data_IF_006880730807
#
_entry.id   IF_006880730807
#
_cell.length_a   1.000
_cell.length_b   1.000
_cell.length_c   1.000
_cell.angle_alpha   90.00
_cell.angle_beta   90.00
_cell.angle_gamma   90.00
#
_symmetry.space_group_name_H-M   'P 1'
#
loop_
_entity.id
_entity.type
_entity.pdbx_description
1 polymer ?
#
# COMPACT_ATOMS: atom_id res chain seq x y z
N UNK A 1 -1.36 -29.63 -13.04
CA UNK A 1 -0.57 -28.72 -13.95
C UNK A 1 -1.32 -28.12 -14.87
N UNK A 2 -1.66 -26.85 -14.02
CA UNK A 2 -2.73 -25.85 -14.39
C UNK A 2 -2.12 -24.51 -13.61
N UNK A 3 -1.17 -24.19 -14.43
CA UNK A 3 -0.88 -22.66 -13.80
C UNK A 3 -0.50 -21.91 -15.81
N UNK A 4 -1.37 -20.96 -15.80
CA UNK A 4 -0.69 -19.87 -16.51
C UNK A 4 -1.81 -18.32 -16.35
N UNK A 5 -1.22 -17.54 -16.44
CA UNK A 5 -1.88 -16.37 -16.33
C UNK A 5 -2.60 -16.20 -18.05
N UNK A 6 -3.80 -15.73 -17.82
CA UNK A 6 -4.26 -15.54 -19.35
C UNK A 6 -5.18 -14.70 -19.23
N UNK A 7 -5.20 -13.79 -19.97
CA UNK A 7 -6.92 -12.59 -19.95
C UNK A 7 -7.42 -13.55 -20.10
N UNK A 8 -8.74 -13.65 -19.35
CA UNK A 8 -10.05 -14.23 -19.44
C UNK A 8 -10.33 -14.09 -21.19
N UNK A 9 -10.68 -15.16 -21.40
CA UNK A 9 -10.86 -15.59 -22.59
C UNK A 9 -12.21 -14.50 -23.11
N UNK A 10 -12.40 -14.14 -24.39
CA UNK A 10 -13.53 -13.02 -24.48
C UNK A 10 -14.72 -13.48 -24.02
N UNK A 11 -15.05 -12.66 -23.09
CA UNK A 11 -16.34 -12.67 -22.26
C UNK A 11 -17.55 -12.30 -22.78
N UNK A 12 -18.26 -13.12 -23.34
CA UNK A 12 -19.71 -12.82 -23.49
C UNK A 12 -20.66 -12.41 -22.72
N UNK A 13 -21.70 -10.75 -23.34
CA UNK A 13 -22.58 -10.48 -22.61
C UNK A 13 -23.98 -11.87 -22.75
N UNK A 14 -23.97 -12.51 -21.81
CA UNK A 14 -25.40 -13.57 -21.63
C UNK A 14 -26.69 -13.18 -21.25
N UNK A 15 -27.73 -12.95 -21.72
CA UNK A 15 -29.00 -12.66 -20.90
C UNK A 15 -29.55 -13.94 -20.90
N UNK A 16 -30.32 -13.68 -19.14
CA UNK A 16 -31.28 -14.69 -18.62
C UNK A 16 -32.56 -14.20 -19.07
N UNK A 17 -33.70 -15.24 -18.35
CA UNK A 17 -35.35 -15.14 -19.08
C UNK A 17 -35.63 -13.83 -18.13
N UNK A 18 -35.41 -13.51 -16.88
CA UNK A 18 -35.33 -12.80 -16.13
C UNK A 18 -34.94 -11.21 -16.71
N UNK A 19 -34.19 -11.30 -17.10
CA UNK A 19 -33.58 -10.49 -18.16
C UNK A 19 -32.90 -9.52 -17.74
N UNK A 20 -32.56 -9.99 -16.87
CA UNK A 20 -31.04 -9.88 -16.46
C UNK A 20 -29.98 -10.21 -17.17
N UNK A 21 -28.75 -9.52 -17.21
CA UNK A 21 -27.51 -9.92 -17.92
C UNK A 21 -26.15 -9.90 -17.08
N UNK A 22 -25.20 -10.48 -18.06
CA UNK A 22 -24.15 -11.27 -16.77
C UNK A 22 -22.83 -11.23 -18.39
N UNK A 23 -21.77 -10.72 -18.18
CA UNK A 23 -20.68 -10.55 -18.89
C UNK A 23 -19.98 -11.66 -18.13
N UNK A 24 -19.10 -13.12 -19.26
CA UNK A 24 -19.41 -14.28 -18.66
C UNK A 24 -19.05 -15.85 -19.93
N UNK A 25 -18.56 -16.24 -19.29
CA UNK A 25 -18.58 -17.74 -20.22
C UNK A 25 -18.98 -18.52 -19.49
N UNK A 26 -20.36 -19.63 -20.40
CA UNK A 26 -20.82 -20.51 -19.98
C UNK A 26 -19.81 -21.76 -19.97
N UNK A 27 -19.94 -22.46 -18.55
CA UNK A 27 -19.22 -24.10 -18.92
C UNK A 27 -19.60 -25.03 -18.59
N UNK A 28 -19.21 -26.17 -18.73
CA UNK A 28 -20.18 -27.14 -17.87
C UNK A 28 -19.05 -28.32 -16.74
N UNK A 29 -19.77 -28.10 -15.77
CA UNK A 29 -18.40 -28.24 -14.80
C UNK A 29 -19.52 -29.47 -13.57
N UNK A 30 -18.64 -30.69 -14.09
CA UNK A 30 -19.63 -31.97 -13.66
C UNK A 30 -21.06 -32.14 -13.70
N UNK A 31 -21.49 -31.98 -15.07
CA UNK A 31 -23.01 -32.36 -15.19
C UNK A 31 -23.46 -30.64 -15.01
N UNK A 32 -23.47 -29.62 -13.84
CA UNK A 32 -24.18 -28.84 -13.90
C UNK A 32 -23.09 -27.38 -14.79
N UNK A 33 -24.38 -26.81 -15.61
CA UNK A 33 -23.45 -25.62 -16.18
C UNK A 33 -23.70 -23.96 -15.24
N UNK A 34 -22.40 -23.65 -15.26
CA UNK A 34 -21.98 -23.13 -14.63
C UNK A 34 -21.42 -21.97 -15.59
N UNK A 35 -21.86 -20.23 -15.13
CA UNK A 35 -21.28 -19.19 -15.80
C UNK A 35 -20.05 -18.51 -15.11
N UNK A 36 -19.27 -18.65 -15.65
CA UNK A 36 -17.94 -18.23 -15.22
C UNK A 36 -17.21 -16.71 -15.11
N UNK A 37 -17.06 -15.72 -14.97
CA UNK A 37 -16.53 -14.39 -15.03
C UNK A 37 -15.12 -13.93 -14.32
N UNK A 38 -14.99 -12.77 -14.14
CA UNK A 38 -14.02 -11.93 -14.05
C UNK A 38 -13.69 -12.03 -12.13
N UNK A 39 -14.54 -12.23 -11.46
CA UNK A 39 -15.46 -12.62 -10.01
C UNK A 39 -14.86 -13.62 -9.13
N UNK A 40 -15.59 -15.21 -10.60
CA UNK A 40 -15.48 -16.22 -9.94
C UNK A 40 -16.48 -17.10 -10.56
N UNK A 41 -16.70 -17.77 -10.03
CA UNK A 41 -18.34 -19.16 -10.76
C UNK A 41 -19.28 -18.92 -10.30
N UNK A 42 -20.70 -18.96 -11.15
CA UNK A 42 -21.57 -18.96 -10.42
C UNK A 42 -22.59 -19.98 -11.52
N UNK A 43 -23.01 -21.25 -10.23
CA UNK A 43 -24.45 -22.22 -11.33
C UNK A 43 -25.32 -21.33 -11.96
N UNK A 44 -25.77 -22.41 -13.04
CA UNK A 44 -27.22 -21.32 -13.64
C UNK A 44 -27.67 -22.84 -14.10
N UNK A 45 -28.86 -22.20 -13.38
CA UNK A 45 -30.19 -23.29 -13.53
C UNK A 45 -30.67 -23.54 -14.86
N UNK A 46 -30.51 -24.89 -15.48
CA UNK A 46 -31.13 -25.25 -16.61
C UNK A 46 -32.63 -24.72 -17.12
N UNK A 47 -32.54 -23.60 -18.61
CA UNK A 47 -33.72 -23.45 -18.77
C UNK A 47 -33.66 -22.10 -18.85
N UNK A 48 -32.79 -20.82 -17.63
CA UNK A 48 -33.07 -19.89 -17.26
C UNK A 48 -32.31 -18.64 -18.17
N UNK A 49 -31.33 -19.39 -19.19
CA UNK A 49 -30.64 -19.04 -20.45
C UNK A 49 -31.09 -18.80 -21.91
N UNK A 50 -31.83 -16.90 -21.81
CA UNK A 50 -32.64 -16.78 -23.21
C UNK A 50 -31.70 -16.80 -24.28
N UNK A 51 -30.46 -15.79 -24.42
CA UNK A 51 -29.22 -16.00 -25.32
C UNK A 51 -28.28 -15.40 -25.22
N UNK A 52 -27.53 -14.78 -26.36
CA UNK A 52 -26.12 -13.58 -26.38
C UNK A 52 -27.24 -12.48 -26.62
N UNK A 53 -26.84 -11.67 -26.00
CA UNK A 53 -26.76 -10.51 -26.48
C UNK A 53 -26.48 -9.98 -27.17
N UNK A 54 -27.35 -9.38 -28.84
CA UNK A 54 -26.95 -9.07 -30.11
C UNK A 54 -25.40 -7.71 -29.71
N UNK A 55 -24.42 -8.17 -30.65
CA UNK A 55 -23.09 -7.57 -30.94
C UNK A 55 -23.31 -5.70 -30.91
N UNK A 56 -24.50 -5.36 -31.81
CA UNK A 56 -24.93 -3.71 -31.54
C UNK A 56 -25.23 -3.23 -30.22
N UNK A 57 -26.04 -4.63 -29.09
CA UNK A 57 -26.63 -4.20 -27.90
C UNK A 57 -25.17 -3.49 -27.10
N UNK A 58 -24.38 -5.05 -27.58
CA UNK A 58 -22.96 -4.69 -26.41
C UNK A 58 -22.03 -3.89 -26.90
N UNK A 59 -22.10 -3.75 -27.87
CA UNK A 59 -21.35 -2.30 -28.41
C UNK A 59 -22.05 -0.91 -27.85
N UNK A 60 -23.22 -0.98 -28.47
CA UNK A 60 -23.74 0.33 -27.69
C UNK A 60 -23.53 0.39 -26.20
N UNK A 61 -23.45 -0.58 -25.19
CA UNK A 61 -23.50 -0.93 -23.87
C UNK A 61 -21.95 -0.46 -23.58
N UNK A 62 -21.04 -0.61 -24.04
CA UNK A 62 -19.53 -0.37 -24.41
C UNK A 62 -19.28 1.23 -24.19
N UNK A 63 -20.47 1.31 -25.68
CA UNK A 63 -19.81 3.20 -25.83
C UNK A 63 -20.15 3.77 -24.76
N UNK A 64 -21.27 3.51 -24.36
CA UNK A 64 -22.12 4.02 -22.89
C UNK A 64 -20.99 4.04 -21.85
N UNK A 65 -20.41 3.14 -21.65
CA UNK A 65 -19.45 2.59 -20.38
C UNK A 65 -18.46 3.80 -20.37
N UNK A 66 -17.92 3.85 -21.93
CA UNK A 66 -16.48 4.71 -22.33
C UNK A 66 -17.08 6.35 -22.07
N UNK A 67 -17.62 6.74 -22.67
CA UNK A 67 -18.34 7.78 -22.40
C UNK A 67 -17.91 8.54 -20.63
N UNK A 68 -19.22 7.78 -20.13
CA UNK A 68 -19.37 7.44 -18.40
C UNK A 68 -17.78 7.26 -17.55
N UNK A 69 -16.80 6.90 -18.35
CA UNK A 69 -15.64 6.58 -17.91
C UNK A 69 -14.67 7.78 -17.92
N UNK A 70 -15.01 8.26 -19.04
CA UNK A 70 -14.24 9.71 -19.44
C UNK A 70 -14.78 10.88 -18.58
N UNK A 71 -16.27 10.61 -18.16
CA UNK A 71 -16.74 11.72 -17.07
C UNK A 71 -16.27 11.42 -15.38
N UNK A 72 -15.87 10.40 -15.38
CA UNK A 72 -14.95 10.20 -14.34
C UNK A 72 -13.88 11.13 -13.94
N UNK A 73 -13.74 11.79 -13.27
CA UNK A 73 -12.49 12.77 -12.63
C UNK A 73 -11.93 12.32 -12.48
N UNK A 74 -10.35 12.30 -13.08
CA UNK A 74 -9.23 11.72 -12.21
C UNK A 74 -8.90 12.00 -10.63
N UNK A 75 -9.02 10.51 -10.02
CA UNK A 75 -8.92 10.94 -8.67
C UNK A 75 -9.65 10.21 -8.14
N UNK A 76 -11.05 10.89 -8.59
CA UNK A 76 -12.62 10.68 -8.02
C UNK A 76 -13.32 9.49 -7.65
N UNK A 77 -12.64 8.96 -6.57
CA UNK A 77 -13.04 7.53 -6.08
C UNK A 77 -14.47 7.27 -6.12
N UNK A 78 -15.31 8.18 -5.60
CA UNK A 78 -16.58 7.65 -5.66
C UNK A 78 -17.57 7.61 -6.77
N UNK A 79 -17.00 8.25 -7.89
CA UNK A 79 -17.24 8.27 -9.03
C UNK A 79 -17.06 7.22 -10.00
N UNK A 80 -16.12 6.89 -9.62
CA UNK A 80 -15.67 4.96 -10.16
C UNK A 80 -16.30 4.20 -9.15
N UNK A 81 -16.90 4.25 -8.17
CA UNK A 81 -17.97 3.10 -7.31
C UNK A 81 -18.65 3.44 -7.77
N UNK A 82 -19.80 4.48 -8.16
CA UNK A 82 -20.86 4.68 -8.85
C UNK A 82 -20.70 3.93 -10.31
N UNK A 83 -19.88 3.94 -11.20
CA UNK A 83 -19.61 3.47 -12.53
C UNK A 83 -19.36 1.74 -11.65
N UNK A 84 -18.74 1.61 -11.34
CA UNK A 84 -18.78 -0.09 -11.00
C UNK A 84 -20.14 -0.71 -10.65
N UNK A 85 -20.90 0.14 -9.94
CA UNK A 85 -21.86 -0.39 -9.73
C UNK A 85 -22.75 -0.23 -11.06
N UNK A 86 -22.99 0.89 -11.92
CA UNK A 86 -23.65 0.42 -13.01
C UNK A 86 -23.26 -0.73 -14.09
N UNK A 87 -21.94 -0.46 -14.41
CA UNK A 87 -21.44 -2.03 -14.96
C UNK A 87 -21.66 -3.24 -13.91
N UNK A 88 -22.33 -3.53 -13.06
CA UNK A 88 -22.84 -4.21 -12.25
C UNK A 88 -24.27 -4.64 -12.63
N UNK A 89 -24.83 -3.72 -12.47
CA UNK A 89 -26.36 -3.76 -13.07
C UNK A 89 -26.24 -4.04 -14.57
N UNK A 90 -25.14 -3.78 -15.42
CA UNK A 90 -25.48 -3.83 -16.79
C UNK A 90 -25.06 -5.22 -17.25
N UNK A 91 -24.50 -5.97 -16.54
CA UNK A 91 -23.69 -7.21 -16.80
C UNK A 91 -22.35 -6.96 -17.03
N UNK A 92 -21.78 -5.92 -17.33
CA UNK A 92 -20.39 -5.30 -17.71
C UNK A 92 -19.30 -5.75 -16.44
N UNK A 93 -19.47 -7.05 -16.18
CA UNK A 93 -18.36 -7.44 -14.80
C UNK A 93 -16.71 -6.65 -15.22
N UNK A 94 -15.92 -6.77 -16.33
CA UNK A 94 -14.98 -6.47 -16.74
C UNK A 94 -14.51 -5.52 -16.40
N UNK A 95 -15.55 -4.25 -16.83
CA UNK A 95 -15.38 -2.94 -16.98
C UNK A 95 -15.89 -2.51 -14.99
N UNK A 96 -16.75 -3.40 -14.18
CA UNK A 96 -16.82 -2.96 -12.81
C UNK A 96 -15.50 -3.57 -12.10
N UNK A 97 -14.86 -4.46 -12.62
CA UNK A 97 -13.42 -5.21 -11.86
C UNK A 97 -12.47 -3.78 -12.14
N UNK A 98 -12.64 -3.14 -13.30
CA UNK A 98 -11.21 -2.39 -13.96
C UNK A 98 -11.34 -0.85 -12.80
N UNK A 99 -12.80 -0.72 -12.90
CA UNK A 99 -12.93 1.08 -11.79
C UNK A 99 -12.89 0.42 -10.48
N UNK A 100 -12.97 -0.78 -9.70
CA UNK A 100 -12.95 -1.22 -8.52
C UNK A 100 -11.32 -1.20 -8.00
N UNK A 101 -10.44 -1.73 -9.32
CA UNK A 101 -8.96 -1.69 -8.78
C UNK A 101 -8.50 -0.36 -9.26
N UNK A 102 -8.91 0.63 -9.74
CA UNK A 102 -8.30 1.96 -10.14
C UNK A 102 -8.92 2.52 -8.59
N UNK A 103 -10.10 2.40 -8.20
CA UNK A 103 -10.27 2.78 -6.81
C UNK A 103 -9.40 2.23 -5.82
N UNK A 104 -9.02 1.15 -5.24
CA UNK A 104 -8.52 0.05 -4.44
C UNK A 104 -6.86 0.45 -4.30
N UNK A 105 -6.34 0.91 -6.03
CA UNK A 105 -4.76 1.65 -6.33
C UNK A 105 -4.72 2.57 -5.43
N UNK A 106 -5.98 3.66 -5.33
CA UNK A 106 -5.76 5.00 -4.72
C UNK A 106 -5.92 4.79 -3.14
N UNK A 107 -7.37 4.30 -3.09
CA UNK A 107 -7.71 4.00 -1.45
C UNK A 107 -8.77 2.60 -1.56
N UNK A 108 -7.39 1.86 -0.98
CA UNK A 108 -7.77 0.38 -0.50
C UNK A 108 -8.67 0.36 0.62
N UNK A 109 -8.65 1.39 1.34
CA UNK A 109 -9.73 1.46 2.63
C UNK A 109 -11.13 2.53 2.10
N UNK A 110 -11.48 2.73 1.13
CA UNK A 110 -12.25 2.95 0.95
C UNK A 110 -13.65 2.52 1.08
N UNK A 111 -14.69 2.56 2.03
CA UNK A 111 -15.69 2.10 2.55
C UNK A 111 -16.88 1.88 1.79
N UNK A 112 -16.40 2.49 0.23
CA UNK A 112 -17.99 1.98 -0.53
C UNK A 112 -17.98 0.88 -2.10
N UNK A 113 -16.24 1.14 -2.17
CA UNK A 113 -15.50 0.39 -2.76
C UNK A 113 -15.63 -1.32 -1.89
N UNK A 114 -14.93 -1.23 -0.75
CA UNK A 114 -15.27 -2.65 0.40
C UNK A 114 -16.43 -3.03 0.33
N UNK A 115 -17.38 -2.25 0.61
CA UNK A 115 -19.30 -2.82 0.44
C UNK A 115 -19.52 -4.01 -0.76
N UNK A 116 -19.24 -2.77 -1.67
CA UNK A 116 -19.51 -3.39 -3.05
C UNK A 116 -18.62 -4.97 -3.87
N UNK A 117 -17.50 -4.47 -3.16
CA UNK A 117 -16.82 -6.14 -3.22
C UNK A 117 -17.06 -7.36 -2.24
N UNK A 118 -17.98 -6.57 -0.58
CA UNK A 118 -18.76 -7.67 -0.51
C UNK A 118 -20.05 -8.07 -0.59
N UNK A 119 -20.45 -7.30 -1.67
CA UNK A 119 -21.95 -7.61 -2.57
C UNK A 119 -21.47 -8.58 -3.50
N UNK A 120 -20.59 -8.47 -4.39
CA UNK A 120 -19.74 -9.28 -5.11
C UNK A 120 -19.05 -10.55 -4.53
N UNK A 121 -18.50 -10.91 -3.55
CA UNK A 121 -18.14 -12.00 -3.02
C UNK A 121 -19.17 -12.55 -2.20
N UNK A 122 -20.58 -11.69 -2.26
CA UNK A 122 -21.86 -12.91 -1.82
C UNK A 122 -22.36 -13.73 -3.26
N UNK A 123 -22.06 -12.79 -3.90
CA UNK A 123 -22.47 -13.30 -5.38
C UNK A 123 -22.02 -14.26 -6.63
N UNK A 124 -20.76 -13.96 -5.88
CA UNK A 124 -20.00 -14.85 -6.86
C UNK A 124 -18.97 -16.25 -5.81
N UNK A 125 -19.11 -17.34 -6.59
CA UNK A 125 -17.58 -18.28 -5.56
C UNK A 125 -16.55 -18.40 -6.58
N UNK A 126 -15.48 -18.27 -5.79
CA UNK A 126 -14.44 -18.50 -6.41
C UNK A 126 -13.94 -19.91 -6.62
N UNK A 127 -14.11 -20.93 -6.14
CA UNK A 127 -13.61 -21.76 -6.66
C UNK A 127 -15.16 -23.14 -5.74
N UNK A 128 -14.94 -24.17 -6.48
CA UNK A 128 -15.76 -25.31 -6.57
C UNK A 128 -15.73 -25.63 -5.34
N UNK A 129 -14.65 -25.77 -4.68
CA UNK A 129 -14.63 -26.37 -2.58
C UNK A 129 -15.40 -25.26 -2.16
N UNK A 130 -15.47 -23.82 -2.75
CA UNK A 130 -16.34 -22.66 -2.18
C UNK A 130 -17.82 -23.64 -1.52
N UNK A 131 -18.10 -23.78 -0.09
CA UNK A 131 -19.17 -24.11 0.96
C UNK A 131 -19.38 -25.43 0.38
N UNK A 132 -18.36 -26.26 0.55
CA UNK A 132 -18.21 -27.55 0.74
C UNK A 132 -18.32 -28.12 1.80
N UNK A 133 -19.28 -29.01 2.18
CA UNK A 133 -19.56 -29.60 3.76
C UNK A 133 -18.59 -30.57 4.50
N UNK A 134 -17.63 -31.06 3.37
CA UNK A 134 -16.40 -32.00 3.71
C UNK A 134 -15.40 -31.51 4.29
N UNK A 135 -14.89 -31.76 5.86
CA UNK A 135 -13.44 -31.28 5.76
C UNK A 135 -12.54 -31.15 4.96
N UNK A 136 -12.43 -32.33 3.71
CA UNK A 136 -11.63 -32.32 3.34
C UNK A 136 -11.79 -30.75 2.03
N UNK A 137 -12.90 -30.00 1.56
CA UNK A 137 -13.33 -29.72 0.44
C UNK A 137 -12.78 -27.84 1.18
N UNK A 138 -12.97 -27.95 2.32
CA UNK A 138 -13.24 -26.83 3.54
C UNK A 138 -12.00 -25.91 3.36
N UNK A 139 -11.07 -27.79 3.79
CA UNK A 139 -9.05 -27.43 3.90
C UNK A 139 -8.57 -27.24 2.79
N UNK A 140 -9.00 -27.63 1.28
CA UNK A 140 -8.80 -27.02 -0.03
C UNK A 140 -8.99 -25.97 -0.61
N UNK A 141 -10.51 -25.30 0.03
CA UNK A 141 -10.83 -24.15 -0.42
C UNK A 141 -9.96 -22.91 0.77
N UNK A 142 -9.46 -23.03 2.03
CA UNK A 142 -9.02 -22.07 2.42
C UNK A 142 -7.36 -22.62 1.86
N UNK A 143 -6.90 -23.21 1.84
CA UNK A 143 -5.41 -23.59 0.99
C UNK A 143 -5.58 -22.41 0.11
N UNK A 144 -6.72 -22.90 -0.66
CA UNK A 144 -6.96 -22.44 -2.49
C UNK A 144 -6.55 -20.52 -2.43
N UNK A 145 -7.41 -20.35 -1.29
CA UNK A 145 -7.99 -18.57 -0.51
C UNK A 145 -6.77 -17.93 -0.93
N UNK A 146 -5.70 -18.23 0.51
CA UNK A 146 -4.54 -18.27 0.14
C UNK A 146 -3.46 -18.19 -0.97
N UNK A 147 -3.26 -19.29 -1.19
CA UNK A 147 -2.53 -19.57 -2.23
C UNK A 147 -2.34 -18.97 -3.37
N UNK A 148 -3.85 -19.48 -4.48
CA UNK A 148 -4.50 -18.67 -5.65
C UNK A 148 -4.86 -17.81 -5.46
N UNK A 149 -6.22 -17.49 -5.01
CA UNK A 149 -7.25 -16.89 -5.37
C UNK A 149 -6.24 -14.99 -5.02
N UNK A 150 -5.72 -14.88 -3.49
CA UNK A 150 -5.30 -13.80 -2.84
C UNK A 150 -4.17 -13.22 -3.52
N UNK A 151 -3.35 -14.11 -4.06
CA UNK A 151 -2.04 -14.53 -5.23
C UNK A 151 -2.50 -13.28 -6.43
N UNK A 152 -3.50 -13.66 -7.26
CA UNK A 152 -3.96 -12.89 -8.22
C UNK A 152 -3.96 -11.43 -8.21
N UNK A 153 -5.00 -10.42 -7.38
CA UNK A 153 -4.79 -9.32 -7.59
C UNK A 153 -5.46 -8.59 -6.29
N UNK A 154 -5.35 -7.50 -6.05
CA UNK A 154 -5.41 -6.73 -4.55
C UNK A 154 -7.35 -6.54 -4.23
N UNK A 155 -7.59 -7.07 -5.21
CA UNK A 155 -9.25 -6.78 -5.20
C UNK A 155 -10.02 -8.41 -5.36
N UNK A 156 -9.45 -9.14 -5.65
CA UNK A 156 -9.13 -10.82 -5.09
C UNK A 156 -8.66 -10.89 -3.94
N UNK A 157 -7.78 -10.43 -3.38
CA UNK A 157 -7.08 -10.46 -1.92
C UNK A 157 -8.40 -10.08 -0.88
N UNK A 158 -9.14 -8.75 -1.64
CA UNK A 158 -10.19 -8.27 -0.45
C UNK A 158 -11.29 -9.27 -1.07
N UNK A 159 -12.01 -9.74 -2.01
CA UNK A 159 -13.33 -10.76 -2.12
C UNK A 159 -12.53 -12.22 -1.02
N UNK A 160 -11.65 -12.65 -0.75
CA UNK A 160 -11.03 -13.49 -0.56
C UNK A 160 -11.13 -13.42 1.03
N UNK A 161 -10.85 -11.96 1.64
CA UNK A 161 -11.00 -11.80 2.85
C UNK A 161 -12.60 -11.58 2.85
N UNK A 162 -13.57 -10.98 2.45
CA UNK A 162 -14.84 -11.17 2.69
C UNK A 162 -15.35 -12.62 2.80
N UNK A 163 -14.82 -13.64 1.92
CA UNK A 163 -15.23 -15.27 2.08
C UNK A 163 -14.40 -15.90 3.39
N UNK A 164 -13.51 -15.30 3.65
CA UNK A 164 -12.52 -15.77 4.66
C UNK A 164 -13.42 -15.35 5.66
N UNK A 165 -14.08 -14.26 6.14
CA UNK A 165 -15.15 -13.86 7.60
C UNK A 165 -15.92 -14.82 7.73
N UNK A 166 -16.56 -15.58 6.47
CA UNK A 166 -17.78 -16.74 6.79
C UNK A 166 -16.74 -17.77 7.37
N UNK A 167 -15.71 -17.77 7.28
CA UNK A 167 -15.03 -19.48 7.52
C UNK A 167 -14.69 -19.68 9.36
N UNK A 168 -14.73 -21.01 9.26
CA UNK A 168 -14.32 -20.95 10.85
C UNK A 168 -12.59 -20.68 10.91
N UNK A 169 -12.38 -19.65 12.60
CA UNK A 169 -11.23 -19.18 13.00
C UNK A 169 -10.45 -20.32 12.97
N UNK A 170 -10.61 -21.41 13.47
CA UNK A 170 -9.58 -22.48 13.87
C UNK A 170 -9.03 -23.05 12.21
N UNK A 171 -10.16 -22.95 11.21
CA UNK A 171 -9.05 -23.28 9.87
C UNK A 171 -8.23 -22.34 9.05
N UNK A 172 -8.56 -20.89 9.76
CA UNK A 172 -7.84 -19.92 8.96
C UNK A 172 -6.54 -19.41 9.79
N UNK A 173 -6.28 -20.05 11.25
CA UNK A 173 -5.07 -19.37 11.52
C UNK A 173 -3.55 -19.44 11.28
N UNK A 174 -3.44 -20.68 11.06
CA UNK A 174 -2.05 -21.39 10.71
C UNK A 174 -1.99 -21.49 8.99
N UNK A 175 -3.15 -20.96 8.58
CA UNK A 175 -2.92 -20.34 6.82
C UNK A 175 -2.46 -19.35 6.56
N UNK A 176 -2.93 -18.20 7.38
CA UNK A 176 -2.67 -16.58 7.29
C UNK A 176 -1.57 -16.62 8.42
N UNK A 177 -0.65 -16.99 9.07
CA UNK A 177 0.18 -16.98 9.91
C UNK A 177 1.36 -17.71 9.09
N UNK A 178 1.22 -18.58 7.64
CA UNK A 178 2.12 -18.90 6.64
C UNK A 178 1.84 -17.96 5.45
N UNK A 179 1.13 -17.33 5.28
CA UNK A 179 0.38 -16.49 4.41
C UNK A 179 1.22 -15.29 4.40
N UNK A 180 1.86 -14.97 5.90
CA UNK A 180 2.17 -13.80 5.88
C UNK A 180 3.60 -13.58 5.33
N UNK A 181 4.32 -14.67 4.72
CA UNK A 181 5.93 -15.08 4.70
C UNK A 181 5.98 -15.49 2.63
N UNK A 182 4.56 -15.02 1.99
CA UNK A 182 4.36 -15.21 0.70
C UNK A 182 5.03 -13.93 -0.40
N UNK A 183 5.09 -14.58 -1.55
CA UNK A 183 5.81 -13.53 -1.73
C UNK A 183 5.08 -12.13 -2.79
N UNK A 184 3.56 -12.96 -3.27
CA UNK A 184 2.64 -11.91 -3.35
C UNK A 184 2.18 -10.79 -2.22
N UNK A 185 1.52 -9.74 -2.38
CA UNK A 185 1.11 -8.96 -1.32
C UNK A 185 0.27 -9.21 -1.38
N UNK A 186 -0.70 -9.95 -1.80
CA UNK A 186 -2.58 -9.92 -1.67
C UNK A 186 -2.25 -10.84 -0.91
N UNK A 187 -1.41 -11.97 -0.73
CA UNK A 187 -1.66 -13.24 -0.14
C UNK A 187 -0.83 -12.51 1.27
N UNK A 188 -0.23 -11.67 1.82
CA UNK A 188 0.17 -10.77 3.34
C UNK A 188 -0.29 -10.22 3.39
N UNK A 189 -1.67 -9.17 2.74
CA UNK A 189 -2.65 -8.19 3.15
C UNK A 189 -4.14 -9.24 3.38
N UNK A 190 -4.04 -10.01 2.65
CA UNK A 190 -5.49 -10.97 3.55
C UNK A 190 -4.85 -11.72 4.60
N UNK A 191 -3.60 -12.16 4.84
CA UNK A 191 -2.85 -12.76 5.86
C UNK A 191 -3.25 -12.27 6.95
N UNK A 192 -2.71 -10.68 6.86
CA UNK A 192 -2.90 -9.63 8.10
C UNK A 192 -4.03 -9.17 8.39
N UNK A 193 -5.01 -9.36 7.65
CA UNK A 193 -6.56 -8.69 7.78
C UNK A 193 -7.51 -10.12 8.57
N UNK A 194 -6.96 -11.35 8.23
CA UNK A 194 -7.70 -12.69 8.80
C UNK A 194 -6.77 -12.34 10.16
N UNK A 195 -5.56 -12.00 10.21
CA UNK A 195 -5.50 -12.31 11.73
C UNK A 195 -5.78 -11.51 12.47
N UNK A 196 -6.71 -10.61 12.06
CA UNK A 196 -7.41 -9.55 13.06
C UNK A 196 -8.37 -9.87 13.73
N UNK A 197 -9.03 -10.83 13.69
CA UNK A 197 -9.86 -12.43 13.96
C UNK A 197 -9.32 -13.34 15.25
N UNK A 198 -8.06 -13.32 15.15
CA UNK A 198 -7.35 -13.67 16.26
C UNK A 198 -6.72 -13.43 17.34
N UNK A 199 -7.25 -12.08 17.93
CA UNK A 199 -6.93 -11.39 18.34
C UNK A 199 -5.98 -12.09 19.89
N UNK A 200 -6.54 -12.65 20.46
CA UNK A 200 -6.16 -13.49 21.52
C UNK A 200 -4.88 -14.60 21.25
N UNK A 201 -4.51 -14.57 20.01
CA UNK A 201 -2.84 -15.84 19.71
C UNK A 201 -1.72 -15.01 19.45
N UNK A 202 -1.28 -15.08 20.89
CA UNK A 202 0.28 -14.48 20.43
C UNK A 202 1.27 -14.14 19.51
N UNK A 203 0.91 -15.93 18.96
CA UNK A 203 1.73 -16.24 17.43
C UNK A 203 2.06 -15.05 16.84
N UNK A 204 0.50 -14.87 16.25
CA UNK A 204 0.55 -13.84 15.34
C UNK A 204 1.22 -12.11 15.48
N UNK A 205 1.90 -12.02 16.48
CA UNK A 205 2.48 -10.59 17.46
C UNK A 205 3.85 -10.55 16.03
N UNK A 206 4.69 -11.42 16.41
CA UNK A 206 6.09 -10.75 16.25
C UNK A 206 5.81 -10.96 14.18
N UNK A 207 4.96 -12.00 13.33
CA UNK A 207 4.73 -11.82 12.10
C UNK A 207 4.53 -10.70 11.87
N UNK A 208 3.29 -10.11 12.26
CA UNK A 208 2.68 -8.98 12.23
C UNK A 208 3.31 -7.45 12.21
N UNK A 209 3.87 -7.79 13.22
CA UNK A 209 4.80 -6.42 13.76
C UNK A 209 5.89 -6.04 12.44
N UNK A 210 6.85 -7.50 12.24
CA UNK A 210 8.04 -7.45 11.23
C UNK A 210 7.10 -6.60 9.93
N UNK A 211 6.47 -7.31 9.73
CA UNK A 211 5.63 -6.92 8.31
C UNK A 211 4.68 -5.17 8.65
N UNK A 212 4.58 -5.38 9.55
CA UNK A 212 3.90 -3.57 9.81
C UNK A 212 5.38 -2.35 9.72
N UNK A 213 6.42 -3.23 10.04
CA UNK A 213 7.80 -1.82 9.72
C UNK A 213 8.38 -2.53 8.31
N UNK A 214 8.39 -3.40 7.86
CA UNK A 214 9.35 -3.58 6.80
C UNK A 214 8.45 -4.64 5.59
N UNK A 215 7.60 -4.78 5.40
CA UNK A 215 6.62 -5.08 4.22
C UNK A 215 6.79 -4.32 3.00
N UNK A 216 7.01 -4.75 1.80
CA UNK A 216 7.50 -3.75 0.83
C UNK A 216 6.08 -2.64 0.57
N UNK A 217 4.93 -3.59 0.54
CA UNK A 217 4.04 -2.47 0.20
C UNK A 217 3.08 -2.36 1.50
N UNK A 218 2.52 -0.51 1.21
CA UNK A 218 2.21 0.00 1.97
C UNK A 218 0.81 -0.61 2.42
N UNK A 219 0.07 -0.97 1.98
CA UNK A 219 -0.97 -1.73 2.19
C UNK A 219 -0.91 -3.07 3.05
N UNK A 220 -0.21 -3.37 2.51
CA UNK A 220 0.06 -4.96 3.55
C UNK A 220 0.56 -4.49 5.16
N UNK A 221 1.53 -3.39 5.24
CA UNK A 221 2.28 -2.59 6.67
C UNK A 221 0.70 -2.16 7.22
N UNK A 222 0.07 -1.17 6.43
CA UNK A 222 -1.37 -0.82 7.59
C UNK A 222 -1.85 -1.62 7.85
N UNK A 223 -2.16 -2.90 6.90
CA UNK A 223 -3.16 -4.15 7.56
C UNK A 223 -2.49 -4.78 8.89
N UNK A 224 -1.43 -5.06 8.67
CA UNK A 224 -0.39 -5.72 9.52
C UNK A 224 -0.53 -4.88 11.17
N UNK A 225 -0.48 -3.42 11.28
CA UNK A 225 -0.61 -2.42 12.27
C UNK A 225 -2.32 -2.27 12.72
N UNK A 226 -2.96 -2.18 11.97
CA UNK A 226 -4.37 -2.27 12.00
C UNK A 226 -4.81 -4.30 12.62
N UNK A 227 -4.28 -5.48 12.38
CA UNK A 227 -4.64 -6.36 12.78
C UNK A 227 -3.85 -6.39 14.56
N UNK A 228 -2.75 -5.58 14.53
CA UNK A 228 -2.17 -5.51 16.06
C UNK A 228 -3.02 -4.54 17.03
N UNK A 229 -3.97 -3.51 16.03
CA UNK A 229 -4.78 -2.37 16.60
C UNK A 229 -5.91 -3.39 17.62
N UNK A 230 -6.29 -4.44 16.70
CA UNK A 230 -7.69 -4.72 17.46
C UNK A 230 -7.59 -4.96 18.60
N UNK A 231 -6.22 -5.36 19.60
CA UNK A 231 -5.92 -5.89 20.68
C UNK A 231 -6.58 -4.69 21.52
N UNK A 232 -6.04 -3.14 21.11
CA UNK A 232 -5.74 -2.17 21.72
C UNK A 232 -4.74 -1.74 23.25
N UNK A 233 -4.04 -2.72 22.91
CA UNK A 233 -2.40 -2.64 23.69
C UNK A 233 -1.76 -1.75 23.65
N UNK A 234 -1.65 -0.53 24.73
CA UNK A 234 -0.34 0.54 24.55
C UNK A 234 1.10 -0.25 24.51
N UNK A 235 1.47 -1.52 24.51
CA UNK A 235 2.66 -2.17 23.94
C UNK A 235 2.84 -1.70 22.89
N UNK A 236 2.18 -2.03 21.88
CA UNK A 236 2.91 -1.56 20.77
C UNK A 236 2.32 -0.88 20.19
N UNK A 237 2.38 0.50 21.10
CA UNK A 237 2.94 2.26 20.83
C UNK A 237 4.19 1.98 21.36
N UNK A 238 4.75 1.57 22.55
CA UNK A 238 6.23 1.43 22.67
C UNK A 238 7.12 0.34 21.56
N UNK A 239 6.40 -0.26 21.61
CA UNK A 239 7.30 -1.57 20.44
C UNK A 239 7.58 -0.47 19.07
N UNK A 240 6.73 0.23 18.54
CA UNK A 240 6.68 0.93 17.55
C UNK A 240 7.80 2.01 17.82
N UNK A 241 7.39 2.76 19.17
CA UNK A 241 7.93 4.21 19.01
C UNK A 241 9.56 3.26 19.32
N UNK A 242 10.36 2.63 19.65
CA UNK A 242 11.51 1.96 19.71
C UNK A 242 12.35 2.04 18.28
N UNK A 243 11.78 2.36 17.15
CA UNK A 243 12.30 2.55 15.90
C UNK A 243 12.07 3.82 15.35
N UNK A 244 11.98 4.60 16.67
CA UNK A 244 12.01 6.42 15.85
C UNK A 244 13.40 6.60 16.24
N UNK A 245 13.91 6.17 16.85
CA UNK A 245 15.92 6.12 16.76
C UNK A 245 16.43 5.31 15.70
N UNK A 246 16.09 4.51 14.70
CA UNK A 246 16.14 3.75 13.97
C UNK A 246 17.69 4.40 13.01
N UNK A 247 18.72 3.35 12.52
CA UNK A 247 19.87 4.51 12.06
C UNK A 247 19.32 4.40 10.39
N UNK A 248 18.10 3.28 10.23
CA UNK A 248 17.62 3.46 8.82
C UNK A 248 16.30 4.51 8.90
N UNK A 249 16.35 4.95 7.98
CA UNK A 249 15.18 6.29 8.13
C UNK A 249 14.17 5.46 7.35
N UNK A 250 13.86 4.57 6.82
CA UNK A 250 13.28 4.09 6.15
C UNK A 250 12.02 3.19 7.58
N UNK A 251 12.76 2.96 8.32
CA UNK A 251 12.23 2.32 9.48
C UNK A 251 11.56 3.28 10.78
N UNK A 252 12.32 4.53 10.97
CA UNK A 252 12.03 5.75 11.67
C UNK A 252 10.31 6.35 10.54
N UNK A 253 10.26 6.06 9.45
CA UNK A 253 8.82 7.07 8.83
C UNK A 253 7.98 6.34 8.91
N UNK A 254 8.39 4.06 8.93
CA UNK A 254 7.32 3.16 8.99
C UNK A 254 7.27 3.15 10.57
N UNK A 255 7.39 3.13 11.17
CA UNK A 255 7.15 3.08 12.91
C UNK A 255 6.07 4.26 13.03
N UNK A 256 6.36 5.93 12.42
CA UNK A 256 5.64 6.74 12.79
C UNK A 256 4.27 6.61 11.77
N UNK A 257 4.57 6.19 10.25
CA UNK A 257 3.16 5.51 10.20
C UNK A 257 2.33 5.02 11.06
N UNK A 258 3.05 3.76 11.38
CA UNK A 258 2.22 2.78 12.29
C UNK A 258 1.67 3.27 13.59
N UNK A 259 2.42 3.96 14.42
CA UNK A 259 2.28 5.00 15.73
C UNK A 259 0.51 5.61 15.45
N UNK A 260 0.50 6.47 13.83
CA UNK A 260 -0.68 7.25 13.23
C UNK A 260 -1.72 6.37 12.82
N UNK A 261 -1.11 5.14 12.65
CA UNK A 261 -2.22 3.80 12.27
C UNK A 261 -2.86 3.26 13.10
N UNK A 262 -2.18 3.04 14.50
CA UNK A 262 -2.39 2.25 15.58
C UNK A 262 -3.61 3.51 16.18
N UNK A 263 -3.06 4.90 16.39
CA UNK A 263 -4.17 6.31 17.09
C UNK A 263 -3.94 5.69 18.59
N UNK A 264 -3.22 5.30 19.11
CA UNK A 264 -2.97 4.95 20.59
C UNK A 264 -2.14 6.84 20.95
N UNK A 265 -2.91 7.26 22.18
CA UNK A 265 -2.16 8.69 22.54
C UNK A 265 -0.50 8.24 23.21
N UNK A 266 -0.16 6.78 23.56
CA UNK A 266 1.19 6.71 24.24
C UNK A 266 2.41 6.86 22.85
N UNK A 267 1.76 6.67 21.89
CA UNK A 267 2.60 7.41 20.67
C UNK A 267 3.06 8.43 20.27
N UNK A 268 1.96 9.23 21.09
CA UNK A 268 2.26 10.61 20.81
C UNK A 268 3.59 11.62 21.61
N UNK A 269 3.99 11.15 22.66
CA UNK A 269 5.02 11.83 23.17
C UNK A 269 6.55 11.33 22.43
N UNK A 270 6.53 9.58 22.07
CA UNK A 270 7.62 9.48 21.69
C UNK A 270 8.04 10.11 20.03
N UNK A 271 6.80 10.47 19.20
CA UNK A 271 6.83 11.26 17.81
C UNK A 271 7.19 12.63 18.16
N UNK A 272 6.91 13.51 19.33
CA UNK A 272 7.18 14.88 19.39
C UNK A 272 8.91 14.44 19.94
N UNK A 273 9.26 13.69 20.40
CA UNK A 273 10.56 13.62 20.98
C UNK A 273 11.52 13.05 19.95
N UNK A 274 10.84 12.74 18.76
CA UNK A 274 11.83 12.21 17.58
C UNK A 274 11.42 13.34 16.75
N UNK A 275 10.52 14.16 16.43
CA UNK A 275 10.58 15.64 16.20
C UNK A 275 11.43 16.57 16.34
N UNK A 276 11.90 16.72 17.91
CA UNK A 276 13.26 17.46 18.22
C UNK A 276 14.28 16.55 17.89
N UNK A 277 14.67 15.44 18.83
CA UNK A 277 15.75 15.13 18.16
C UNK A 277 16.05 15.20 16.66
N UNK A 278 15.17 15.19 15.14
CA UNK A 278 15.25 15.88 14.23
C UNK A 278 15.42 17.03 13.96
N UNK A 279 15.05 18.31 15.12
CA UNK A 279 15.54 19.70 14.95
C UNK A 279 16.82 20.22 15.69
N UNK A 280 17.30 18.81 17.05
CA UNK A 280 18.36 19.82 17.44
C UNK A 280 19.62 18.38 16.85
N UNK A 281 19.41 17.63 16.01
CA UNK A 281 20.07 16.90 15.59
C UNK A 281 20.92 17.82 14.41
N UNK A 282 21.13 18.88 14.11
CA UNK A 282 21.45 19.61 12.87
C UNK A 282 22.87 19.80 12.80
N UNK A 283 23.55 18.49 12.54
CA UNK A 283 24.64 17.95 12.55
C UNK A 283 24.24 17.52 11.13
N UNK A 284 23.67 18.12 9.76
CA UNK A 284 23.74 18.11 8.85
C UNK A 284 25.56 17.76 8.45
N UNK A 285 25.35 16.45 7.40
CA UNK A 285 26.59 16.20 6.74
C UNK A 285 27.61 18.11 6.09
N UNK A 286 28.00 18.60 6.81
CA UNK A 286 28.49 20.12 6.73
C UNK A 286 29.59 19.53 5.28
N UNK A 287 28.52 19.77 4.46
CA UNK A 287 30.05 19.55 2.98
C UNK A 287 30.23 20.43 2.53
N UNK A 288 31.64 20.92 2.57
CA UNK A 288 32.37 22.34 2.03
C UNK A 288 32.89 22.01 0.01
N UNK A 289 32.24 22.60 -0.67
CA UNK A 289 32.46 22.65 -2.05
C UNK A 289 33.67 23.87 -1.97
N UNK A 290 34.97 23.82 -2.31
CA UNK A 290 35.77 24.83 -2.97
C UNK A 290 36.12 24.50 -3.89
N UNK A 291 35.66 25.48 -4.81
CA UNK A 291 35.80 26.00 -6.42
C UNK A 291 37.34 27.08 -6.30
N UNK A 292 38.68 26.59 -6.50
CA UNK A 292 39.21 27.89 -6.34
C UNK A 292 40.44 27.76 -7.48
N UNK A 293 40.82 28.59 -8.20
CA UNK A 293 41.99 28.59 -9.14
C UNK A 293 43.41 29.29 -8.52
N UNK A 294 44.11 28.35 -8.63
CA UNK A 294 45.61 29.02 -7.66
C UNK A 294 46.20 29.26 -9.15
N UNK A 295 46.95 30.84 -9.46
CA UNK A 295 47.43 31.32 -10.35
C UNK A 295 49.24 31.75 -9.23
N UNK A 296 49.94 31.01 -9.98
CA UNK A 296 51.28 31.05 -9.58
C UNK A 296 51.98 32.48 -10.14
N UNK A 297 52.79 33.46 -9.76
CA UNK A 297 53.33 34.83 -10.08
C UNK A 297 54.86 34.76 -9.71
N UNK A 298 55.50 35.36 -10.43
CA UNK A 298 56.86 35.84 -9.76
C UNK A 298 56.88 36.87 -9.28
N UNK A 299 57.16 37.00 -8.03
CA UNK A 299 56.54 38.15 -7.30
C UNK A 299 58.03 38.79 -7.29
N UNK A 300 59.30 39.13 -7.64
CA UNK A 300 60.02 39.37 -7.40
C UNK A 300 61.49 38.28 -7.54
N UNK A 301 62.37 38.97 -8.18
CA UNK A 301 63.88 37.84 -8.65
C UNK A 301 65.07 38.59 -7.29
N UNK A 302 65.62 37.62 -6.90
CA UNK A 302 67.06 37.42 -6.19
C UNK A 302 67.83 37.62 -6.84
N UNK A 303 68.61 38.51 -7.11
CA UNK A 303 69.60 38.80 -8.18
C UNK A 303 71.32 38.86 -7.89
N UNK A 304 72.17 37.06 -7.98
CA UNK A 304 73.46 38.02 -7.90
C UNK A 304 73.67 38.39 -8.95
N UNK A 305 74.88 39.11 -9.07
CA UNK A 305 75.84 39.71 -9.62
C UNK A 305 77.02 38.69 -9.30
N UNK A 306 77.56 38.23 -10.49
CA UNK A 306 78.97 38.09 -10.62
C UNK A 306 80.26 38.67 -11.90
N UNK A 307 81.12 39.04 -11.88
CA UNK A 307 81.31 40.09 -13.09
C UNK A 307 81.11 39.97 -14.37
N UNK A 308 80.50 38.86 -14.88
CA UNK A 308 80.35 39.00 -16.30
C UNK A 308 78.67 38.45 -16.40
N UNK A 309 78.16 37.74 -15.34
CA UNK A 309 76.54 37.18 -15.83
C UNK A 309 75.69 37.90 -14.53
N UNK A 310 75.10 38.06 -15.24
CA UNK A 310 73.34 38.07 -14.38
C UNK A 310 72.87 36.61 -13.70
N UNK A 311 72.62 36.41 -13.11
CA UNK A 311 71.33 35.30 -12.39
C UNK A 311 70.65 35.29 -11.46
N UNK A 312 69.22 35.44 -12.22
CA UNK A 312 67.92 36.09 -11.28
C UNK A 312 67.45 34.76 -11.30
N UNK A 313 67.46 34.66 -9.65
CA UNK A 313 66.53 33.37 -9.07
C UNK A 313 65.10 33.67 -9.01
N UNK A 314 63.68 33.34 -9.31
CA UNK A 314 62.33 34.15 -9.36
C UNK A 314 61.93 33.65 -8.13
N UNK A 315 61.47 34.46 -7.33
CA UNK A 315 60.61 33.99 -6.13
C UNK A 315 59.23 34.46 -6.63
N UNK A 316 58.82 32.66 -6.56
CA UNK A 316 57.26 32.49 -6.69
C UNK A 316 56.28 32.54 -5.55
N UNK A 317 55.27 33.71 -5.84
CA UNK A 317 54.27 33.63 -5.07
C UNK A 317 52.94 32.91 -5.59
N UNK A 318 51.47 33.02 -4.88
CA UNK A 318 50.62 31.88 -5.43
C UNK A 318 49.50 32.92 -4.39
N UNK A 319 48.72 33.45 -5.73
CA UNK A 319 47.13 33.85 -5.18
C UNK A 319 45.87 32.69 -5.16
N UNK A 320 45.46 32.65 -4.82
CA UNK A 320 43.99 31.75 -4.82
C UNK A 320 42.95 32.47 -4.78
N UNK A 321 42.06 32.66 -5.86
CA UNK A 321 41.08 33.28 -6.15
C UNK A 321 39.67 32.25 -6.15
N UNK A 322 38.63 32.08 -5.69
CA UNK A 322 37.58 31.14 -6.52
C UNK A 322 36.55 31.30 -5.11
N UNK A 323 35.14 30.31 -5.03
CA UNK A 323 34.21 30.66 -4.40
C UNK A 323 34.02 29.13 -3.37
N UNK A 324 33.80 29.23 -1.98
CA UNK A 324 33.78 28.01 -1.17
C UNK A 324 32.16 28.31 -0.76
N UNK A 325 32.00 27.23 -0.66
CA UNK A 325 30.13 26.71 -0.45
C UNK A 325 30.31 25.65 0.74
N UNK A 326 29.54 26.69 2.05
CA UNK A 326 29.35 25.64 2.94
C UNK A 326 27.84 25.34 2.63
N UNK A 327 27.99 23.52 2.58
CA UNK A 327 26.49 23.19 2.53
C UNK A 327 25.91 22.37 3.67
N UNK A 328 25.04 22.65 4.64
CA UNK A 328 24.47 22.18 5.66
C UNK A 328 23.37 21.19 4.86
N UNK A 329 23.03 19.94 5.32
CA UNK A 329 21.90 19.32 4.84
C UNK A 329 20.59 19.81 6.22
N UNK A 330 19.73 20.43 5.88
CA UNK A 330 18.89 20.92 7.14
C UNK A 330 18.01 19.78 7.70
N UNK A 331 17.88 18.25 7.19
CA UNK A 331 17.60 17.17 7.12
C UNK A 331 16.74 17.23 5.80
N UNK A 332 16.36 15.43 5.88
CA UNK A 332 15.73 15.44 4.37
C UNK A 332 13.80 15.51 4.74
N UNK A 333 13.33 16.63 4.38
CA UNK A 333 11.92 17.30 4.93
C UNK A 333 10.72 15.83 4.71
N UNK A 334 11.19 15.11 3.86
CA UNK A 334 10.49 13.82 3.91
C UNK A 334 9.90 13.35 5.66
N UNK A 335 11.32 12.71 6.25
CA UNK A 335 11.18 12.20 7.79
C UNK A 335 10.35 13.75 8.43
N UNK A 336 10.48 14.86 8.70
CA UNK A 336 9.96 15.69 9.43
C UNK A 336 8.41 15.80 9.25
N UNK A 337 8.28 15.77 7.54
CA UNK A 337 7.05 15.39 6.70
C UNK A 337 6.12 14.42 7.75
N UNK A 338 6.61 13.18 7.48
CA UNK A 338 6.40 12.14 8.48
C UNK A 338 6.02 12.19 9.61
N UNK A 339 6.60 12.41 10.33
CA UNK A 339 6.30 12.64 12.03
C UNK A 339 5.27 13.66 12.17
N UNK A 340 5.11 14.82 11.71
CA UNK A 340 3.94 16.31 11.31
C UNK A 340 2.74 15.15 10.98
N UNK A 341 2.48 14.95 9.85
CA UNK A 341 1.38 14.16 9.34
C UNK A 341 0.95 13.02 11.01
N UNK A 342 1.74 12.16 11.35
CA UNK A 342 1.38 11.01 12.02
C UNK A 342 0.93 11.87 13.51
N UNK A 343 1.72 13.02 13.84
CA UNK A 343 0.95 13.42 14.67
C UNK A 343 -0.25 14.36 14.68
N UNK A 344 -0.69 14.66 13.44
CA UNK A 344 -1.97 15.42 13.01
C UNK A 344 -2.83 14.53 12.79
N UNK A 345 -2.79 12.96 12.28
CA UNK A 345 -3.70 11.81 12.17
C UNK A 345 -3.98 11.23 13.87
N UNK A 346 -3.01 11.31 14.78
CA UNK A 346 -3.09 11.12 15.99
C UNK A 346 -3.58 12.13 17.05
N UNK A 347 -3.61 13.26 17.16
CA UNK A 347 -4.06 14.07 17.91
C UNK A 347 -5.26 15.21 17.10
N UNK A 348 -5.20 15.31 15.65
CA UNK A 348 -6.22 16.39 15.37
C UNK A 348 -5.30 17.91 15.25
N UNK A 349 -4.01 18.29 15.75
CA UNK A 349 -3.82 18.94 16.38
C UNK A 349 -2.51 19.54 15.01
N UNK A 350 -2.57 20.70 14.54
CA UNK A 350 -1.32 21.20 13.69
C UNK A 350 -0.79 22.45 13.49
N UNK A 351 0.36 22.02 14.35
CA UNK A 351 1.13 22.92 14.71
C UNK A 351 2.37 22.50 13.96
N UNK A 352 2.51 22.10 12.57
CA UNK A 352 3.85 21.23 11.88
C UNK A 352 4.84 21.16 12.27
N UNK A 353 5.65 21.60 12.34
CA UNK A 353 7.33 21.21 12.82
C UNK A 353 7.44 22.34 13.76
N UNK A 354 6.79 22.62 14.30
CA UNK A 354 7.08 23.56 15.88
C UNK A 354 6.93 22.76 16.89
N UNK A 355 8.64 22.46 17.51
CA UNK A 355 8.71 21.24 18.58
C UNK A 355 8.12 22.00 19.68
N UNK A 356 8.48 23.17 19.96
CA UNK A 356 8.30 24.24 20.86
C UNK A 356 6.54 23.70 21.08
N UNK A 357 5.84 24.15 20.00
CA UNK A 357 4.05 24.49 20.07
C UNK A 357 3.62 23.13 20.43
N UNK A 358 4.12 21.66 20.11
CA UNK A 358 3.76 20.05 20.38
C UNK A 358 4.02 20.01 21.85
N UNK A 359 5.68 20.89 22.70
CA UNK A 359 6.16 20.29 24.12
C UNK A 359 4.82 21.14 24.67
N UNK A 360 4.48 22.28 24.46
CA UNK A 360 3.72 23.27 25.64
C UNK A 360 2.30 22.82 25.04
N UNK A 361 1.54 22.13 24.53
CA UNK A 361 0.44 21.28 24.07
C UNK A 361 0.59 20.21 24.91
N UNK A 362 1.44 19.50 25.03
CA UNK A 362 1.58 17.73 25.43
C UNK A 362 1.60 18.13 27.30
N UNK A 363 2.34 19.07 28.03
CA UNK A 363 2.33 19.94 29.28
C UNK A 363 0.92 20.64 29.50
N UNK A 364 -0.11 20.85 28.95
CA UNK A 364 -1.17 21.19 28.86
C UNK A 364 -2.02 20.16 29.36
N UNK A 365 -2.12 19.35 28.30
CA UNK A 365 -2.84 17.99 28.24
C UNK A 365 -2.29 17.04 29.80
N UNK A 366 -1.16 16.98 30.03
CA UNK A 366 -0.79 16.39 31.67
C UNK A 366 -1.06 16.50 32.59
N UNK A 367 -1.30 18.06 32.60
CA UNK A 367 -1.87 19.24 33.76
C UNK A 367 -3.32 18.73 34.12
#
# INVERSE_FOLDING_TARGET
>A
MIAMASALPAQQLIQFEDGSRVEGRVTRVEGASMIVTVFGARPVVAGTLDGQVPADDVSRLRALYAEQAEDVVPGFTAGRVALARWCMEQGLLSGAKEQIEAVVRVDPDSRSANALIGEIAAAWRLDTAEGGAKPRDRRRFVKDLFSRHAAKDLTTAMIAWHKAQALDPAETLRPALKGLKHKSAGVRWLSARVLARHRNHPERINPLYKRALVDPASVVRRAAVRSLKVTNDPVFARLFAKNLGNPKQRLRMTAAEALAELGLEQGVEPLVGALKALASGGGGVRAHIAVTTQKAYVKDFDVEIAQAAVIADPIVDIVTEGVVLDVTVVGISVERGAYTRALRRLTGEGFGADVKAWEGWLRRRQK
#
